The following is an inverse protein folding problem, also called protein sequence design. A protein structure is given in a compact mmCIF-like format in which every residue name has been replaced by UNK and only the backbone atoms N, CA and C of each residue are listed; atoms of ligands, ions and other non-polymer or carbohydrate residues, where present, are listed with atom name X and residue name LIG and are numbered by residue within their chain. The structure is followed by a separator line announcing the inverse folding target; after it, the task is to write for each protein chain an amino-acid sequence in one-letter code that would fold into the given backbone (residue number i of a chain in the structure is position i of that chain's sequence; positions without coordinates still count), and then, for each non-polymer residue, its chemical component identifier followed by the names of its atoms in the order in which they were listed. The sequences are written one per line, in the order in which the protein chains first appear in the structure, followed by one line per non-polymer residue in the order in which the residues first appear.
data_IF_953105878963
#
_entry.id   IF_953105878963
#
_cell.length_a   1.000
_cell.length_b   1.000
_cell.length_c   1.000
_cell.angle_alpha   90.00
_cell.angle_beta   90.00
_cell.angle_gamma   90.00
#
_symmetry.space_group_name_H-M   'P 1'
#
loop_
_entity.id
_entity.type
_entity.pdbx_description
1 polymer ?
#
# COMPACT_ATOMS: atom_id res chain seq x y z
N UNK A 1 -1.35 1.75 28.75
CA UNK A 1 -1.77 1.41 27.26
C UNK A 1 -2.55 0.12 27.43
N UNK A 2 -3.62 -0.28 27.38
CA UNK A 2 -4.65 -1.47 27.37
C UNK A 2 -3.71 -2.38 27.06
N UNK A 3 -3.68 -3.43 28.33
CA UNK A 3 -2.69 -4.99 27.82
C UNK A 3 -3.07 -5.13 26.73
N UNK A 4 -2.47 -6.24 25.96
CA UNK A 4 -3.30 -7.21 24.71
C UNK A 4 -2.96 -8.25 25.47
N UNK A 5 -3.08 -8.55 26.92
CA UNK A 5 -3.04 -9.79 27.93
C UNK A 5 -4.60 -10.04 27.50
N UNK A 6 -5.40 -9.56 26.76
CA UNK A 6 -6.81 -10.15 26.78
C UNK A 6 -7.14 -10.91 25.10
N UNK A 7 -5.69 -10.66 24.39
CA UNK A 7 -5.75 -11.70 23.04
C UNK A 7 -5.13 -13.23 23.68
N UNK A 8 -6.06 -14.15 23.25
CA UNK A 8 -5.64 -15.59 23.06
C UNK A 8 -4.24 -15.41 21.75
N UNK A 9 -3.47 -15.97 21.92
CA UNK A 9 -2.52 -16.28 20.98
C UNK A 9 -3.39 -16.79 19.30
N UNK A 10 -3.81 -18.29 19.46
CA UNK A 10 -4.75 -18.80 18.85
C UNK A 10 -5.69 -17.88 17.65
N UNK A 11 -6.36 -16.94 18.36
CA UNK A 11 -6.85 -15.55 17.84
C UNK A 11 -6.27 -15.24 16.18
N UNK A 12 -4.96 -15.30 16.45
CA UNK A 12 -4.29 -14.69 15.15
C UNK A 12 -4.49 -15.23 14.12
N UNK A 13 -4.50 -16.36 14.02
CA UNK A 13 -4.89 -17.19 13.10
C UNK A 13 -6.09 -17.20 12.62
N UNK A 14 -7.11 -16.63 13.06
CA UNK A 14 -8.40 -16.26 12.91
C UNK A 14 -8.34 -15.01 11.58
N UNK A 15 -7.57 -14.20 11.44
CA UNK A 15 -7.59 -13.24 11.16
C UNK A 15 -8.19 -13.27 9.46
N UNK A 16 -8.99 -12.26 9.58
CA UNK A 16 -9.67 -12.82 8.06
C UNK A 16 -8.79 -12.39 7.05
N UNK A 17 -8.87 -13.05 5.84
CA UNK A 17 -8.48 -12.72 4.48
C UNK A 17 -7.77 -13.66 4.06
N UNK A 18 -7.15 -12.99 2.90
CA UNK A 18 -5.65 -13.43 2.39
C UNK A 18 -4.85 -12.48 2.56
N UNK A 19 -3.42 -12.61 2.34
CA UNK A 19 -1.91 -12.12 2.30
C UNK A 19 -2.08 -11.27 0.87
N UNK A 20 -2.67 -11.74 0.10
CA UNK A 20 -2.01 -11.25 -1.38
C UNK A 20 -3.58 -10.03 -1.61
N UNK A 21 -4.74 -9.99 -0.60
CA UNK A 21 -5.92 -9.15 -0.63
C UNK A 21 -5.57 -8.49 -0.21
N UNK A 22 -4.96 -6.97 -0.16
CA UNK A 22 -5.08 -5.92 0.14
C UNK A 22 -6.61 -5.16 0.87
N UNK A 23 -7.25 -5.28 0.06
CA UNK A 23 -8.79 -5.33 1.09
C UNK A 23 -9.22 -5.65 2.31
N UNK A 24 -8.33 -7.29 2.76
CA UNK A 24 -8.69 -7.88 3.48
C UNK A 24 -7.55 -7.61 4.85
N UNK A 25 -8.27 -7.64 5.95
CA UNK A 25 -7.32 -7.43 7.40
C UNK A 25 -5.88 -8.18 6.99
N UNK A 26 -6.11 -9.33 6.97
CA UNK A 26 -4.39 -10.16 6.85
C UNK A 26 -3.68 -9.81 5.10
N UNK A 27 -4.37 -9.21 4.83
CA UNK A 27 -3.70 -8.76 3.28
C UNK A 27 -3.06 -7.13 3.72
N UNK A 28 -3.76 -6.40 4.16
CA UNK A 28 -3.40 -4.85 4.79
C UNK A 28 -1.79 -5.56 5.63
N UNK A 29 -2.41 -5.65 6.67
CA UNK A 29 -1.01 -6.35 7.79
C UNK A 29 0.10 -6.48 6.83
N UNK A 30 0.02 -7.41 5.87
CA UNK A 30 0.91 -7.98 5.00
C UNK A 30 1.69 -7.09 4.37
N UNK A 31 0.43 -5.60 4.05
CA UNK A 31 1.07 -4.74 2.36
C UNK A 31 1.86 -3.92 3.63
N UNK A 32 1.46 -3.32 5.02
CA UNK A 32 2.15 -2.48 6.18
C UNK A 32 3.38 -3.07 6.34
N UNK A 33 3.38 -4.66 6.95
CA UNK A 33 4.74 -4.98 6.98
C UNK A 33 5.72 -5.05 6.12
N UNK A 34 5.44 -5.20 4.55
CA UNK A 34 6.10 -5.14 3.46
C UNK A 34 6.71 -3.57 3.48
N UNK A 35 6.06 -2.51 3.41
CA UNK A 35 5.81 -0.94 3.61
C UNK A 35 7.23 -0.54 4.67
N UNK A 36 6.73 -0.92 5.76
CA UNK A 36 7.51 -0.94 6.84
C UNK A 36 9.07 -1.68 7.10
N UNK A 37 9.35 -2.74 6.53
CA UNK A 37 9.90 -3.35 6.29
C UNK A 37 11.18 -2.80 5.30
N UNK A 38 10.72 -2.40 4.21
CA UNK A 38 11.31 -2.08 3.01
C UNK A 38 11.70 -0.24 3.01
N UNK A 39 10.96 0.40 4.14
CA UNK A 39 11.61 1.19 4.71
C UNK A 39 12.76 1.75 5.81
N UNK A 40 12.73 0.18 6.60
CA UNK A 40 13.78 0.43 7.03
C UNK A 40 14.95 -0.31 6.61
N UNK A 41 14.65 -1.18 6.14
CA UNK A 41 15.85 -1.22 4.69
C UNK A 41 16.64 -0.09 3.72
N UNK A 42 15.48 0.52 3.37
CA UNK A 42 16.25 2.06 2.49
C UNK A 42 16.87 3.27 3.23
N UNK A 43 16.38 3.22 4.69
CA UNK A 43 17.08 4.26 5.58
C UNK A 43 18.17 3.60 6.14
N UNK A 44 18.55 2.35 6.48
CA UNK A 44 19.62 1.95 7.29
C UNK A 44 20.49 1.58 5.88
N UNK A 45 20.28 0.84 5.39
CA UNK A 45 21.17 0.18 4.61
C UNK A 45 22.06 0.98 3.28
N UNK A 46 23.05 0.93 3.35
CA UNK A 46 23.92 1.76 1.98
C UNK A 46 22.83 1.45 0.55
N UNK A 47 23.01 2.92 -0.37
CA UNK A 47 22.16 2.32 -1.39
C UNK A 47 22.09 1.15 -2.29
N UNK A 48 23.38 1.07 -2.71
CA UNK A 48 23.83 -0.30 -3.69
C UNK A 48 23.54 -1.70 -3.01
N UNK A 49 23.79 -1.85 -1.25
CA UNK A 49 23.72 -3.16 -0.78
C UNK A 49 21.91 -3.04 -0.73
N UNK A 50 20.99 -1.64 -0.31
CA UNK A 50 19.80 -2.18 -0.75
C UNK A 50 19.05 -2.56 -2.16
N UNK A 51 20.03 -2.14 -2.86
CA UNK A 51 19.53 -2.35 -4.81
C UNK A 51 19.37 -3.73 -4.58
N UNK A 52 20.34 -4.71 -4.67
CA UNK A 52 20.84 -5.62 -4.47
C UNK A 52 20.05 -6.93 -3.88
N UNK A 53 19.82 -6.53 -2.39
CA UNK A 53 18.85 -7.31 -1.85
C UNK A 53 17.37 -7.05 -1.40
N UNK A 54 16.74 -5.81 -1.83
CA UNK A 54 15.75 -5.79 -1.57
C UNK A 54 14.78 -5.27 -3.18
N UNK A 55 15.56 -5.18 -4.45
CA UNK A 55 15.00 -4.80 -5.73
C UNK A 55 15.95 -5.52 -6.71
N UNK A 56 16.75 -6.35 -6.37
CA UNK A 56 17.28 -6.91 -7.69
C UNK A 56 16.74 -8.85 -7.77
N UNK A 57 16.35 -9.33 -6.91
CA UNK A 57 15.70 -10.88 -6.70
C UNK A 57 14.12 -10.68 -5.73
N UNK A 58 13.35 -11.27 -6.18
CA UNK A 58 11.80 -10.97 -5.71
C UNK A 58 11.90 -12.39 -4.10
N UNK A 59 12.05 -13.25 -4.18
CA UNK A 59 12.66 -14.41 -3.00
C UNK A 59 13.76 -13.44 -2.15
N UNK A 60 14.87 -13.35 -2.89
CA UNK A 60 15.90 -13.04 -1.85
C UNK A 60 15.57 -11.56 -0.93
N UNK A 61 14.32 -10.47 -1.53
CA UNK A 61 14.15 -9.39 -1.00
C UNK A 61 12.65 -9.73 0.13
N UNK A 62 12.16 -10.69 -0.44
CA UNK A 62 11.49 -11.10 0.68
C UNK A 62 11.99 -11.86 1.89
N UNK A 63 13.11 -12.91 1.23
CA UNK A 63 13.99 -13.39 2.51
C UNK A 63 14.06 -12.46 3.29
N UNK A 64 14.91 -11.26 3.25
CA UNK A 64 15.55 -10.29 3.76
C UNK A 64 14.38 -9.54 4.79
N UNK A 65 13.39 -8.89 3.91
CA UNK A 65 12.27 -8.36 4.75
C UNK A 65 11.79 -9.20 5.71
N UNK A 66 11.41 -10.79 5.69
CA UNK A 66 11.23 -11.07 7.05
C UNK A 66 12.44 -11.50 8.03
N UNK A 67 13.98 -11.27 7.21
CA UNK A 67 14.78 -11.55 8.19
C UNK A 67 15.08 -10.59 9.24
N UNK A 68 14.80 -9.29 8.75
CA UNK A 68 14.59 -8.17 9.30
C UNK A 68 13.51 -8.18 10.64
N UNK A 69 12.33 -8.86 10.51
CA UNK A 69 11.47 -8.68 11.83
C UNK A 69 12.28 -10.44 12.34
N UNK A 70 13.07 -11.19 11.94
CA UNK A 70 13.57 -12.31 12.22
C UNK A 70 14.25 -11.91 13.50
N UNK A 71 15.33 -10.80 13.07
CA UNK A 71 16.66 -10.12 13.47
C UNK A 71 15.81 -9.39 15.02
N UNK A 72 14.88 -8.54 14.59
CA UNK A 72 14.10 -7.83 15.63
C UNK A 72 13.48 -8.77 17.09
N UNK A 73 12.99 -9.95 16.62
CA UNK A 73 12.10 -10.95 17.50
C UNK A 73 13.47 -11.85 18.16
N UNK A 74 14.38 -12.10 17.71
CA UNK A 74 15.74 -13.24 18.17
C UNK A 74 16.28 -12.36 19.23
N UNK A 75 16.17 -10.84 19.03
CA UNK A 75 17.23 -10.18 19.89
C UNK A 75 16.36 -9.94 21.15
N UNK A 76 15.09 -9.98 21.28
CA UNK A 76 14.63 -10.19 22.51
C UNK A 76 14.82 -11.60 23.55
N UNK A 77 14.60 -12.36 22.20
CA UNK A 77 15.32 -14.00 23.19
C UNK A 77 16.75 -14.20 23.74
N UNK A 78 17.60 -12.73 23.71
CA UNK A 78 19.37 -13.37 23.52
C UNK A 78 20.00 -13.71 22.40
N UNK A 79 19.39 -13.73 21.62
CA UNK A 79 19.68 -14.27 20.47
C UNK A 79 20.12 -12.99 18.97
N UNK A 80 21.46 -13.26 18.05
CA UNK A 80 21.85 -12.15 17.40
C UNK A 80 21.75 -13.13 16.18
N UNK A 81 21.01 -12.82 15.22
CA UNK A 81 20.67 -13.43 13.74
C UNK A 81 22.11 -12.80 13.09
N UNK A 82 22.51 -13.84 12.24
CA UNK A 82 23.50 -13.40 11.07
C UNK A 82 23.70 -13.91 9.77
N UNK A 83 23.19 -12.26 8.82
CA UNK A 83 23.55 -12.72 7.35
C UNK A 83 24.80 -12.17 6.55
N UNK A 84 24.87 -13.16 5.68
CA UNK A 84 25.62 -12.38 4.47
C UNK A 84 25.01 -11.71 3.34
N UNK A 85 25.32 -10.78 2.90
CA UNK A 85 25.92 -9.47 3.55
C UNK A 85 25.71 -9.41 4.62
N UNK A 86 25.99 -8.97 5.78
CA UNK A 86 25.96 -8.60 7.04
C UNK A 86 24.70 -7.13 7.11
N UNK A 87 24.36 -7.03 7.92
CA UNK A 87 23.52 -6.03 8.65
C UNK A 87 23.66 -4.83 9.23
N UNK A 88 23.53 -4.28 9.05
CA UNK A 88 23.64 -2.94 10.59
C UNK A 88 22.98 -3.33 11.76
N UNK A 89 23.86 -2.96 13.06
CA UNK A 89 22.57 -3.32 13.67
C UNK A 89 21.69 -2.73 14.86
N UNK A 90 21.57 -1.52 13.98
CA UNK A 90 20.15 -0.42 14.21
C UNK A 90 19.06 -0.78 13.79
N UNK A 91 18.66 -2.12 12.55
CA UNK A 91 17.54 -2.35 11.90
C UNK A 91 16.66 -2.62 13.07
N UNK A 92 17.15 -3.29 14.27
CA UNK A 92 16.15 -4.20 15.15
C UNK A 92 15.35 -2.73 15.74
N UNK A 93 15.97 -1.90 16.48
CA UNK A 93 15.69 -0.71 17.30
C UNK A 93 15.09 0.19 16.22
N UNK A 94 14.47 0.26 15.06
CA UNK A 94 14.44 1.22 13.94
C UNK A 94 13.02 2.12 14.63
N UNK A 95 12.76 3.40 14.62
CA UNK A 95 11.52 3.58 15.21
C UNK A 95 10.14 2.87 14.38
N UNK A 96 10.51 2.97 12.93
CA UNK A 96 8.75 2.49 12.13
C UNK A 96 8.65 0.91 13.10
N UNK A 97 9.08 0.38 13.56
CA UNK A 97 8.97 -0.65 14.05
C UNK A 97 8.04 -0.54 15.20
N UNK A 98 7.63 0.77 16.12
CA UNK A 98 6.76 1.25 16.74
C UNK A 98 5.24 1.82 15.91
N UNK A 99 5.38 1.83 14.58
CA UNK A 99 4.49 1.90 13.90
C UNK A 99 3.69 0.78 13.24
N UNK A 100 4.61 0.14 12.87
CA UNK A 100 3.82 -1.64 12.83
C UNK A 100 3.50 -2.31 14.15
N UNK A 101 3.97 -2.22 14.99
CA UNK A 101 3.56 -2.58 16.49
C UNK A 101 1.79 -1.79 16.41
N UNK A 102 1.96 -0.93 16.27
CA UNK A 102 0.81 0.06 16.88
C UNK A 102 -0.30 -0.21 15.34
N UNK A 103 -0.28 -0.55 14.34
CA UNK A 103 -1.06 -1.01 13.22
C UNK A 103 -1.59 -2.10 13.30
N UNK A 104 -0.32 -2.80 13.86
CA UNK A 104 -1.22 -4.61 14.65
C UNK A 104 -2.01 -4.21 15.41
N UNK A 105 -1.78 -3.63 16.68
CA UNK A 105 -2.98 -3.42 17.73
C UNK A 105 -4.05 -2.68 17.46
N UNK A 106 -3.78 -1.69 16.93
CA UNK A 106 -5.18 -1.11 16.16
C UNK A 106 -6.09 -2.11 15.12
N UNK A 107 -5.28 -2.86 14.25
CA UNK A 107 -6.29 -3.88 13.59
C UNK A 107 -6.87 -4.68 14.19
N UNK A 108 -5.78 -5.70 15.32
CA UNK A 108 -6.52 -6.48 16.68
C UNK A 108 -7.47 -5.79 16.95
N UNK A 109 -7.57 -4.79 17.55
CA UNK A 109 -8.69 -4.01 18.98
C UNK A 109 -9.93 -3.75 16.94
N UNK A 110 -9.88 -3.48 16.82
CA UNK A 110 -10.97 -3.19 15.97
C UNK A 110 -11.88 -4.57 15.69
N UNK A 111 -10.91 -5.90 15.13
CA UNK A 111 -11.38 -6.77 14.55
C UNK A 111 -12.19 -7.63 15.64
N UNK A 112 -11.41 -7.27 16.93
CA UNK A 112 -12.21 -7.67 18.80
C UNK A 112 -13.23 -6.93 18.82
N UNK A 113 -13.48 -5.39 18.72
CA UNK A 113 -14.54 -4.67 19.03
C UNK A 113 -15.38 -5.11 17.96
N UNK A 114 -15.32 -5.49 16.54
CA UNK A 114 -16.43 -5.43 15.72
C UNK A 114 -16.64 -7.12 15.90
N UNK A 115 -16.48 -7.77 16.91
CA UNK A 115 -16.55 -9.27 17.24
C UNK A 115 -16.33 -10.20 15.83
N UNK A 116 -15.45 -9.68 15.47
CA UNK A 116 -14.57 -10.76 14.52
C UNK A 116 -13.94 -11.39 14.93
N UNK A 117 -13.53 -11.34 15.50
CA UNK A 117 -12.36 -11.99 16.90
C UNK A 117 -12.53 -12.54 17.58
N UNK A 118 -13.54 -13.53 18.07
CA UNK A 118 -14.17 -13.73 19.46
C UNK A 118 -13.54 -14.54 20.76
N UNK A 119 -13.72 -13.52 21.63
CA UNK A 119 -13.19 -13.53 22.87
C UNK A 119 -13.30 -14.71 23.98
N UNK A 120 -14.98 -15.27 23.33
CA UNK A 120 -15.36 -15.96 23.98
C UNK A 120 -15.23 -17.67 23.56
N UNK A 121 -14.32 -18.13 23.96
CA UNK A 121 -14.16 -19.79 23.58
C UNK A 121 -13.99 -19.78 25.19
N UNK A 122 -15.50 -19.95 26.22
CA UNK A 122 -15.64 -20.55 26.69
C UNK A 122 -15.85 -22.58 26.11
N UNK A 123 -15.21 -23.73 26.66
CA UNK A 123 -15.24 -24.54 26.01
C UNK A 123 -16.20 -25.56 26.81
N UNK A 124 -17.61 -25.56 25.78
CA UNK A 124 -18.86 -26.15 26.06
C UNK A 124 -18.45 -27.69 25.93
N UNK A 125 -17.27 -28.57 26.83
CA UNK A 125 -17.42 -29.93 27.15
C UNK A 125 -18.97 -30.48 27.39
N UNK A 126 -19.94 -30.30 26.01
CA UNK A 126 -20.77 -31.25 26.37
C UNK A 126 -20.66 -32.84 26.69
N UNK A 127 -20.17 -32.91 28.17
CA UNK A 127 -20.32 -34.38 28.85
C UNK A 127 -21.67 -35.28 28.52
N UNK A 128 -21.39 -35.86 27.24
CA UNK A 128 -22.50 -37.03 26.70
C UNK A 128 -22.07 -38.13 28.31
N UNK A 129 -23.16 -38.51 29.40
CA UNK A 129 -23.39 -39.40 30.28
C UNK A 129 -23.93 -40.23 29.64
N UNK A 130 -24.24 -42.13 29.41
CA UNK A 130 -25.18 -42.77 29.06
C UNK A 130 -26.10 -43.07 30.21
N UNK A 131 -27.00 -43.17 30.06
CA UNK A 131 -27.64 -44.02 31.60
C UNK A 131 -29.13 -44.42 30.64
N UNK A 132 -28.93 -46.52 30.64
CA UNK A 132 -30.07 -46.91 30.33
C UNK A 132 -30.89 -47.05 30.96
N UNK A 133 -32.06 -47.36 30.17
CA UNK A 133 -33.29 -48.02 30.24
C UNK A 133 -34.43 -48.51 31.73
N UNK A 134 -35.34 -48.78 31.38
CA UNK A 134 -36.80 -49.67 31.32
C UNK A 134 -37.66 -48.65 32.11
N UNK A 135 -38.90 -49.67 31.72
CA UNK A 135 -40.22 -48.86 31.32
C UNK A 135 -41.63 -49.11 32.87
N UNK A 136 -42.61 -49.33 32.85
CA UNK A 136 -43.56 -48.76 32.18
C UNK A 136 -44.86 -48.13 32.77
N UNK A 137 -45.40 -47.14 32.34
CA UNK A 137 -47.00 -47.02 31.60
C UNK A 137 -48.36 -47.31 32.38
N UNK A 138 -48.98 -46.54 31.86
CA UNK A 138 -50.58 -46.92 32.54
C UNK A 138 -51.39 -45.49 32.16
N UNK A 139 -51.72 -45.10 30.28
CA UNK A 139 -52.80 -45.06 29.38
C UNK A 139 -53.93 -44.19 30.20
N UNK A 140 -55.57 -43.94 29.04
CA UNK A 140 -55.29 -42.70 28.83
C UNK A 140 -56.53 -41.88 28.52
N UNK A 141 -57.04 -40.96 27.84
CA UNK A 141 -57.94 -40.77 27.06
C UNK A 141 -58.34 -40.09 25.66
N UNK A 142 -58.56 -39.48 24.93
CA UNK A 142 -58.65 -39.54 23.47
C UNK A 142 -59.59 -37.96 23.72
N UNK A 143 -59.84 -36.94 21.94
CA UNK A 143 -59.73 -37.48 20.70
C UNK A 143 -59.39 -36.05 19.97
N UNK A 144 -59.79 -35.50 19.10
CA UNK A 144 -59.55 -36.14 17.37
C UNK A 144 -59.26 -34.44 16.98
N UNK A 145 -58.91 -34.84 15.65
CA UNK A 145 -58.50 -34.23 14.55
C UNK A 145 -59.29 -33.02 13.30
N UNK A 146 -58.19 -31.69 13.45
CA UNK A 146 -59.33 -31.32 12.71
C UNK A 146 -57.79 -30.49 11.41
N UNK A 147 -58.06 -30.27 10.31
CA UNK A 147 -57.43 -30.05 8.98
C UNK A 147 -56.75 -28.37 8.74
N UNK A 148 -56.16 -28.19 7.87
CA UNK A 148 -55.14 -26.65 7.83
C UNK A 148 -55.94 -25.78 6.52
N UNK A 149 -55.88 -24.84 6.63
CA UNK A 149 -54.66 -24.17 5.97
C UNK A 149 -53.90 -22.83 6.26
N UNK A 150 -52.62 -22.10 5.87
CA UNK A 150 -52.73 -21.21 4.68
C UNK A 150 -51.01 -21.30 5.14
N UNK A 151 -50.17 -21.36 3.87
CA UNK A 151 -48.71 -20.86 4.27
C UNK A 151 -48.46 -19.41 4.37
N UNK A 152 -47.66 -18.59 5.24
CA UNK A 152 -47.21 -17.58 4.98
C UNK A 152 -45.66 -17.63 4.83
N UNK A 153 -44.95 -16.84 3.98
CA UNK A 153 -43.38 -16.82 3.98
C UNK A 153 -42.33 -16.89 4.47
N UNK A 154 -41.19 -17.42 5.27
CA UNK A 154 -40.67 -17.37 5.83
C UNK A 154 -39.99 -16.04 5.68
N UNK A 155 -39.41 -15.93 6.17
CA UNK A 155 -38.18 -14.63 5.85
C UNK A 155 -37.09 -15.38 5.71
N UNK A 156 -36.39 -15.46 4.45
CA UNK A 156 -34.91 -15.66 4.13
C UNK A 156 -33.85 -15.06 5.36
N UNK A 157 -33.80 -15.53 6.24
CA UNK A 157 -32.39 -14.99 7.02
C UNK A 157 -31.25 -15.83 6.59
N UNK A 158 -31.10 -15.48 5.54
CA UNK A 158 -29.58 -15.81 5.06
C UNK A 158 -28.51 -15.13 3.51
N UNK A 159 -29.25 -13.47 4.28
CA UNK A 159 -27.98 -12.86 3.02
C UNK A 159 -27.92 -11.49 4.37
N UNK A 160 -27.53 -11.44 5.29
CA UNK A 160 -27.19 -10.34 6.27
C UNK A 160 -25.77 -9.90 6.95
N UNK A 161 -24.61 -11.15 6.73
CA UNK A 161 -23.48 -11.61 7.42
C UNK A 161 -22.33 -10.88 6.76
N UNK A 162 -22.68 -10.26 5.67
CA UNK A 162 -21.53 -9.88 4.63
C UNK A 162 -21.40 -8.61 4.44
N UNK A 163 -21.27 -7.61 5.09
CA UNK A 163 -21.55 -6.35 4.90
C UNK A 163 -20.35 -5.34 6.54
N UNK A 164 -20.44 -5.81 7.14
CA UNK A 164 -19.68 -5.20 8.47
C UNK A 164 -17.88 -5.11 8.15
N UNK A 165 -17.39 -6.59 7.86
CA UNK A 165 -15.95 -6.64 7.47
C UNK A 165 -15.28 -5.74 6.26
N UNK A 166 -16.04 -4.84 5.33
CA UNK A 166 -15.20 -4.10 4.64
C UNK A 166 -15.12 -2.51 5.19
N UNK A 167 -15.01 -2.38 6.26
CA UNK A 167 -14.58 -1.21 6.48
C UNK A 167 -13.20 -0.98 7.82
N UNK A 168 -12.98 -2.38 8.34
CA UNK A 168 -11.45 -2.34 8.69
C UNK A 168 -10.29 -1.98 8.33
N UNK A 169 -9.62 -0.71 8.08
CA UNK A 169 -8.40 0.08 7.49
C UNK A 169 -7.68 0.83 8.50
N UNK A 170 -6.79 0.05 8.42
CA UNK A 170 -5.53 0.76 9.30
C UNK A 170 -4.99 2.58 8.78
N UNK A 171 -4.73 3.44 10.14
CA UNK A 171 -4.21 5.04 9.19
C UNK A 171 -3.22 5.21 8.79
N UNK A 172 -2.31 3.73 9.22
CA UNK A 172 -0.97 4.00 8.99
C UNK A 172 -0.32 4.71 7.34
N UNK A 173 -0.68 4.40 6.54
CA UNK A 173 -0.26 4.92 5.49
C UNK A 173 -1.03 6.19 4.96
N UNK A 174 -2.05 6.81 5.42
CA UNK A 174 -2.59 8.06 5.49
C UNK A 174 -1.84 9.11 6.27
N UNK A 175 -1.73 8.42 7.89
CA UNK A 175 -0.19 8.99 8.66
C UNK A 175 1.17 9.11 7.85
N UNK A 176 1.49 8.18 7.19
CA UNK A 176 2.94 8.12 6.34
C UNK A 176 2.85 9.24 5.39
N UNK A 177 1.71 9.53 4.48
CA UNK A 177 1.51 10.48 3.96
C UNK A 177 1.39 12.09 4.50
N UNK A 178 0.72 11.97 5.67
CA UNK A 178 0.93 13.14 6.32
C UNK A 178 2.16 13.80 6.82
N UNK A 179 3.34 12.79 7.06
CA UNK A 179 4.56 12.98 7.84
C UNK A 179 5.43 13.04 6.45
N UNK A 180 5.10 12.66 5.34
CA UNK A 180 6.00 13.20 3.72
C UNK A 180 5.57 14.81 3.81
N UNK A 181 3.88 15.01 4.02
CA UNK A 181 3.58 15.92 3.77
C UNK A 181 3.85 17.19 4.36
N UNK A 182 4.27 16.97 5.67
CA UNK A 182 4.68 17.94 6.53
C UNK A 182 6.20 17.83 6.61
N UNK A 183 7.06 17.00 6.08
CA UNK A 183 8.64 17.43 5.58
C UNK A 183 8.56 17.93 4.29
N UNK A 184 7.63 17.99 3.58
CA UNK A 184 8.09 18.18 2.05
C UNK A 184 8.09 20.26 2.39
N UNK A 185 6.69 20.59 3.57
CA UNK A 185 6.71 21.83 3.59
C UNK A 185 7.78 22.38 4.63
N UNK A 186 8.02 21.70 5.19
CA UNK A 186 9.60 21.99 6.31
C UNK A 186 10.79 22.60 5.22
N UNK A 187 10.90 21.47 3.81
CA UNK A 187 11.75 21.29 3.13
C UNK A 187 11.63 22.77 2.34
N UNK A 188 10.93 23.35 1.90
CA UNK A 188 10.09 24.51 1.45
C UNK A 188 10.28 25.88 2.32
N UNK A 189 9.95 25.33 3.71
CA UNK A 189 10.70 26.46 4.18
C UNK A 189 12.28 26.80 4.18
N UNK A 190 12.86 25.53 4.50
CA UNK A 190 14.55 25.66 4.09
C UNK A 190 15.52 25.22 3.70
N UNK A 191 14.83 25.78 2.15
CA UNK A 191 15.67 25.90 0.81
C UNK A 191 16.97 25.92 1.04
N UNK A 192 17.32 26.85 1.67
CA UNK A 192 19.19 27.13 1.91
C UNK A 192 19.88 25.50 2.23
N UNK A 193 19.04 24.93 3.40
CA UNK A 193 19.72 23.75 4.30
C UNK A 193 19.41 23.04 3.17
N UNK A 194 18.58 22.58 2.18
CA UNK A 194 18.03 21.72 1.30
C UNK A 194 19.37 22.13 0.32
N UNK A 195 19.78 22.89 -0.24
CA UNK A 195 20.73 23.54 -1.61
C UNK A 195 22.09 23.07 -0.64
N UNK A 196 22.46 23.43 0.24
CA UNK A 196 23.80 22.63 1.12
C UNK A 196 23.68 20.94 1.55
N UNK A 197 22.77 20.69 1.02
CA UNK A 197 22.50 19.16 1.78
C UNK A 197 22.86 18.86 2.86
N UNK A 198 22.04 19.67 4.11
CA UNK A 198 22.25 19.54 5.01
C UNK A 198 20.78 19.31 5.99
N UNK A 199 19.82 18.25 4.92
CA UNK A 199 18.76 18.10 4.97
C UNK A 199 18.44 16.84 4.61
N UNK A 200 18.25 15.73 5.43
CA UNK A 200 18.14 14.28 5.35
C UNK A 200 17.19 13.90 4.61
N UNK A 201 17.17 12.86 3.29
CA UNK A 201 16.03 12.74 2.71
C UNK A 201 14.40 12.21 3.59
N UNK A 202 13.60 12.45 2.75
CA UNK A 202 12.39 11.89 3.76
C UNK A 202 12.07 10.11 3.94
N UNK A 203 12.56 9.55 5.38
CA UNK A 203 12.25 8.80 5.71
C UNK A 203 11.04 7.69 4.76
N UNK A 204 9.93 8.13 4.79
CA UNK A 204 8.55 7.95 4.24
C UNK A 204 8.63 7.81 3.09
N UNK A 205 9.82 8.21 2.28
CA UNK A 205 9.54 8.00 0.70
C UNK A 205 9.21 6.15 -0.03
N UNK A 206 9.98 5.53 0.51
CA UNK A 206 9.72 4.35 0.43
C UNK A 206 7.71 3.42 0.71
N UNK A 207 7.39 4.16 2.08
CA UNK A 207 6.14 4.00 1.73
C UNK A 207 5.21 4.72 0.77
N UNK A 208 5.83 5.92 0.54
CA UNK A 208 4.81 6.66 -0.70
C UNK A 208 4.70 5.58 -1.89
N UNK A 209 6.27 4.91 -2.31
CA UNK A 209 6.14 4.07 -3.35
C UNK A 209 5.09 2.76 -3.09
N UNK A 210 5.04 2.71 -1.49
CA UNK A 210 3.99 1.43 -1.63
C UNK A 210 2.56 2.10 -1.45
N UNK A 211 2.39 3.30 -1.56
CA UNK A 211 1.32 3.71 -1.66
C UNK A 211 0.51 3.91 -2.56
N UNK A 212 1.74 3.77 -3.68
CA UNK A 212 0.73 4.30 -5.21
C UNK A 212 0.33 2.93 -5.51
N UNK A 213 0.15 1.88 -5.04
CA UNK A 213 -0.52 0.69 -5.51
C UNK A 213 -1.78 0.72 -4.79
N UNK A 214 -2.36 1.52 -3.83
CA UNK A 214 -3.52 1.46 -3.13
C UNK A 214 -3.97 2.59 -4.28
N UNK A 215 -5.28 2.21 -4.62
CA UNK A 215 -6.10 2.54 -5.52
C UNK A 215 -7.45 3.97 -4.77
N UNK A 216 -6.94 3.86 -3.34
CA UNK A 216 -7.77 4.95 -2.74
C UNK A 216 -6.78 6.24 -2.16
N UNK A 217 -5.83 6.29 -2.07
CA UNK A 217 -4.62 7.00 -1.52
C UNK A 217 -4.02 7.79 -2.68
N UNK A 218 -3.91 6.70 -4.11
CA UNK A 218 -3.26 6.76 -5.29
C UNK A 218 -3.14 8.20 -5.51
N UNK A 219 -4.33 9.33 -5.94
CA UNK A 219 -4.16 10.40 -6.18
C UNK A 219 -2.72 11.57 -5.30
N UNK A 220 -3.28 11.10 -3.49
CA UNK A 220 -2.56 12.30 -2.75
C UNK A 220 -0.85 11.93 -3.01
N UNK A 221 -1.09 10.33 -2.98
CA UNK A 221 0.33 9.88 -2.86
C UNK A 221 1.23 10.30 -4.46
N UNK A 222 0.51 10.75 -5.51
CA UNK A 222 1.14 10.87 -6.71
C UNK A 222 1.29 12.73 -6.67
N UNK A 223 0.21 13.51 -5.97
CA UNK A 223 0.09 14.95 -5.76
C UNK A 223 1.91 15.26 -5.14
N UNK A 224 2.07 14.56 -3.89
CA UNK A 224 3.17 14.87 -3.07
C UNK A 224 4.68 13.91 -3.74
N UNK A 225 4.53 13.11 -4.49
CA UNK A 225 5.51 12.54 -5.34
C UNK A 225 6.03 13.61 -6.36
N UNK A 226 4.82 14.19 -7.11
CA UNK A 226 5.00 15.18 -7.96
C UNK A 226 5.99 16.22 -6.67
N UNK A 227 5.36 17.01 -5.81
CA UNK A 227 6.01 17.82 -5.25
C UNK A 227 7.54 17.62 -4.68
N UNK A 228 7.43 16.45 -4.34
CA UNK A 228 9.54 16.45 -3.91
C UNK A 228 10.01 15.95 -5.19
N UNK A 229 9.67 15.81 -6.36
CA UNK A 229 10.42 15.58 -7.42
C UNK A 229 10.62 17.18 -8.03
N UNK A 230 9.48 18.04 -7.68
CA UNK A 230 9.94 19.23 -8.03
C UNK A 230 11.08 19.86 -7.13
N UNK A 231 11.89 19.25 -6.56
CA UNK A 231 12.94 20.02 -5.69
C UNK A 231 14.18 19.55 -6.00
N UNK A 232 13.97 18.73 -7.27
CA UNK A 232 15.40 18.80 -8.01
C UNK A 232 15.96 17.29 -8.17
N UNK A 233 16.82 17.01 -9.21
CA UNK A 233 17.52 16.32 -9.45
C UNK A 233 17.78 15.36 -8.80
N UNK A 234 18.62 15.63 -7.59
CA UNK A 234 18.59 14.75 -5.87
C UNK A 234 17.34 13.83 -5.76
N UNK A 235 16.24 14.75 -6.04
CA UNK A 235 14.81 13.67 -5.60
C UNK A 235 14.79 12.75 -6.68
N UNK A 236 14.82 12.71 -7.91
CA UNK A 236 14.53 12.46 -8.79
C UNK A 236 15.27 11.06 -9.00
N UNK A 237 16.53 11.69 -8.59
CA UNK A 237 17.82 10.27 -8.52
C UNK A 237 17.14 9.60 -7.23
N UNK A 238 16.85 9.79 -6.38
CA UNK A 238 16.18 9.59 -5.06
C UNK A 238 14.99 8.41 -5.20
N UNK A 239 13.87 8.82 -6.31
CA UNK A 239 12.54 8.09 -6.54
C UNK A 239 12.91 7.18 -7.30
N UNK A 240 13.97 7.31 -8.14
CA UNK A 240 14.63 6.33 -9.18
C UNK A 240 15.35 5.24 -8.93
N UNK A 241 16.00 5.29 -8.15
CA UNK A 241 17.17 4.57 -6.87
C UNK A 241 15.84 3.85 -5.99
N UNK A 242 14.51 4.14 -5.75
CA UNK A 242 13.77 3.17 -4.85
C UNK A 242 12.85 2.17 -5.61
N UNK A 243 12.61 2.63 -7.13
CA UNK A 243 12.40 1.76 -8.03
C UNK A 243 10.57 2.88 -8.43
N UNK A 244 10.50 3.80 -8.32
CA UNK A 244 9.70 4.31 -8.63
C UNK A 244 9.04 3.79 -10.73
N UNK A 245 10.04 3.68 -11.45
CA UNK A 245 9.65 4.15 -12.70
C UNK A 245 8.79 2.92 -13.26
N UNK A 246 9.08 1.85 -12.73
CA UNK A 246 7.92 0.76 -13.27
C UNK A 246 6.25 1.02 -12.41
N UNK A 247 6.25 1.64 -11.92
CA UNK A 247 4.80 2.10 -11.28
C UNK A 247 4.54 3.54 -12.24
N UNK A 248 5.27 4.31 -12.38
CA UNK A 248 4.66 5.84 -13.09
C UNK A 248 4.35 5.16 -14.51
N UNK A 249 5.07 4.61 -15.04
CA UNK A 249 4.95 3.83 -16.34
C UNK A 249 3.54 3.19 -16.69
N UNK A 250 3.64 2.42 -15.89
CA UNK A 250 2.18 1.62 -15.73
C UNK A 250 1.02 1.99 -15.63
N UNK A 251 1.38 2.84 -14.71
CA UNK A 251 -0.44 4.35 -14.63
C UNK A 251 -0.46 5.08 -15.66
N UNK A 252 0.52 5.16 -16.77
CA UNK A 252 0.48 6.02 -17.85
C UNK A 252 -0.71 5.70 -18.44
N UNK A 253 -1.17 4.55 -18.55
CA UNK A 253 -2.23 3.71 -19.28
C UNK A 253 -3.50 4.07 -18.60
N UNK A 254 -3.45 4.50 -17.19
CA UNK A 254 -4.91 5.52 -16.49
C UNK A 254 -5.38 6.47 -16.96
N UNK A 255 -6.32 6.75 -17.63
CA UNK A 255 -6.42 8.96 -18.28
C UNK A 255 -7.01 8.82 -16.54
N UNK A 256 -6.95 8.84 -15.42
CA UNK A 256 -7.59 9.54 -14.62
C UNK A 256 -6.53 10.66 -13.69
N UNK A 257 -4.98 10.08 -13.80
CA UNK A 257 -3.97 10.48 -13.43
C UNK A 257 -3.24 11.63 -14.47
N UNK A 258 -3.97 11.62 -15.73
CA UNK A 258 -2.95 12.36 -16.86
C UNK A 258 -1.46 13.87 -16.53
N UNK A 259 -2.92 14.60 -15.96
CA UNK A 259 -2.19 15.92 -15.68
C UNK A 259 -0.47 15.59 -14.44
N UNK A 260 -0.75 14.95 -13.39
CA UNK A 260 -0.04 14.57 -12.45
C UNK A 260 0.89 13.47 -13.27
N UNK A 261 0.87 12.49 -13.99
CA UNK A 261 1.74 12.04 -14.76
C UNK A 261 2.96 12.72 -15.39
N UNK A 262 2.36 13.64 -16.19
CA UNK A 262 2.96 14.81 -17.49
C UNK A 262 4.23 15.44 -16.47
N UNK A 263 3.97 16.10 -15.44
CA UNK A 263 4.36 16.42 -14.59
C UNK A 263 5.67 15.61 -13.57
N UNK A 264 5.46 14.50 -13.69
CA UNK A 264 6.51 13.59 -12.92
C UNK A 264 7.30 13.21 -14.13
N UNK A 265 6.58 12.49 -15.25
CA UNK A 265 7.43 12.12 -16.87
C UNK A 265 8.71 13.34 -17.31
N UNK A 266 7.97 14.47 -16.81
CA UNK A 266 9.01 15.83 -17.53
C UNK A 266 10.07 15.97 -16.68
N UNK A 267 9.76 15.59 -14.92
CA UNK A 267 11.23 15.86 -13.92
C UNK A 267 12.25 14.64 -14.50
N UNK A 268 11.69 13.48 -14.28
CA UNK A 268 12.65 12.04 -15.08
C UNK A 268 12.84 12.24 -15.90
N UNK A 269 12.10 12.73 -17.32
CA UNK A 269 13.33 12.79 -18.62
C UNK A 269 13.71 13.76 -18.22
N UNK A 270 14.07 15.16 -17.75
CA UNK A 270 15.10 15.72 -17.70
C UNK A 270 15.93 15.55 -16.93
N UNK A 271 15.79 14.56 -16.09
CA UNK A 271 17.11 13.86 -15.45
C UNK A 271 17.57 12.92 -16.27
N UNK A 272 17.69 11.70 -16.84
CA UNK A 272 17.49 10.68 -17.41
C UNK A 272 16.65 10.97 -18.65
N UNK A 273 17.29 11.48 -19.99
CA UNK A 273 16.83 10.86 -21.20
C UNK A 273 16.71 9.50 -21.59
N UNK A 274 17.28 8.80 -20.87
CA UNK A 274 17.46 7.40 -21.24
C UNK A 274 15.95 6.53 -21.45
N UNK A 275 15.39 7.09 -20.36
CA UNK A 275 13.51 6.57 -20.02
C UNK A 275 12.95 6.71 -21.37
N UNK A 276 13.24 7.47 -22.60
CA UNK A 276 12.50 7.77 -23.39
C UNK A 276 12.41 5.95 -24.42
N UNK A 277 13.38 5.26 -23.95
CA UNK A 277 13.19 4.32 -25.13
C UNK A 277 12.18 3.19 -24.56
N UNK A 278 12.29 2.93 -22.88
CA UNK A 278 11.23 2.56 -22.92
C UNK A 278 10.09 3.18 -22.55
N UNK A 279 9.50 4.42 -22.70
CA UNK A 279 7.90 5.17 -22.91
C UNK A 279 7.77 5.10 -24.28
N UNK A 280 8.91 4.65 -25.63
CA UNK A 280 8.66 4.12 -26.59
C UNK A 280 7.97 2.56 -26.47
N UNK A 281 8.70 1.44 -26.10
CA UNK A 281 8.53 0.42 -26.13
C UNK A 281 6.90 0.42 -25.45
N UNK A 282 6.67 1.20 -24.79
CA UNK A 282 5.31 1.30 -24.25
C UNK A 282 4.10 1.66 -24.52
N UNK A 283 3.87 2.20 -25.72
CA UNK A 283 3.61 3.30 -26.48
C UNK A 283 3.10 4.25 -25.69
N UNK A 284 3.75 4.84 -24.57
CA UNK A 284 3.78 5.89 -24.03
C UNK A 284 3.33 7.41 -24.98
N UNK A 285 3.67 7.78 -25.81
CA UNK A 285 4.02 8.76 -26.33
C UNK A 285 2.66 9.10 -26.97
N UNK A 286 1.44 8.61 -27.30
CA UNK A 286 0.06 8.62 -27.28
C UNK A 286 -0.57 9.82 -26.27
N UNK A 287 -0.19 9.12 -25.15
CA UNK A 287 -0.71 9.64 -23.85
C UNK A 287 -0.44 11.39 -23.65
N UNK A 288 1.05 11.69 -24.06
CA UNK A 288 1.83 13.00 -24.18
C UNK A 288 0.96 13.81 -25.45
N UNK A 289 0.81 13.16 -26.59
CA UNK A 289 0.04 13.96 -27.53
C UNK A 289 -1.10 14.57 -27.75
N UNK A 290 -1.88 13.35 -27.00
CA UNK A 290 -3.33 13.88 -26.64
C UNK A 290 -3.46 14.66 -25.17
N UNK A 291 -1.94 15.06 -24.56
CA UNK A 291 -2.45 15.76 -23.41
C UNK A 291 -2.25 17.10 -23.51
N UNK A 292 -1.83 17.06 -25.33
CA UNK A 292 -1.26 18.55 -25.93
C UNK A 292 -2.71 19.39 -26.09
N UNK A 293 -3.50 18.71 -26.20
CA UNK A 293 -5.24 19.53 -26.31
C UNK A 293 -5.88 19.77 -24.77
N UNK A 294 -5.17 19.35 -23.67
CA UNK A 294 -5.97 19.71 -22.45
C UNK A 294 -6.20 20.51 -21.89
N UNK A 295 -7.70 20.86 -21.20
CA UNK A 295 -8.03 22.35 -21.12
C UNK A 295 -8.73 22.90 -22.49
N UNK A 296 -8.62 22.19 -23.48
CA UNK A 296 -9.26 23.14 -24.81
C UNK A 296 -10.49 22.88 -24.97
N UNK A 297 -11.26 21.59 -24.68
CA UNK A 297 -12.50 21.73 -24.43
C UNK A 297 -13.46 21.71 -23.71
N UNK A 298 -13.82 23.12 -23.39
CA UNK A 298 -14.48 23.69 -23.05
C UNK A 298 -15.19 23.58 -21.45
N UNK A 299 -14.37 23.08 -20.58
CA UNK A 299 -14.34 22.90 -19.15
C UNK A 299 -13.37 24.11 -18.40
N UNK A 300 -14.19 24.22 -17.76
CA UNK A 300 -13.91 25.70 -16.93
C UNK A 300 -12.89 25.31 -15.97
N UNK A 301 -11.29 25.29 -16.86
CA UNK A 301 -10.39 25.21 -16.42
C UNK A 301 -9.46 26.27 -16.34
N UNK A 302 -8.80 26.78 -15.20
CA UNK A 302 -8.21 28.16 -15.44
C UNK A 302 -6.67 27.92 -16.06
N UNK A 303 -7.23 29.13 -17.53
CA UNK A 303 -6.31 28.87 -19.02
C UNK A 303 -5.14 28.89 -18.62
N UNK A 304 -4.43 29.35 -17.60
CA UNK A 304 -3.48 29.72 -17.07
C UNK A 304 -2.51 28.09 -16.58
N UNK A 305 -3.63 26.93 -15.93
CA UNK A 305 -3.28 25.70 -15.41
C UNK A 305 -3.30 24.84 -16.25
N UNK A 306 -4.16 25.49 -17.68
CA UNK A 306 -4.36 24.38 -19.22
C UNK A 306 -2.77 24.95 -19.98
N UNK A 307 -2.44 25.99 -19.43
CA UNK A 307 -1.13 26.30 -20.90
C UNK A 307 -0.12 25.88 -19.98
N UNK A 308 0.21 25.85 -18.65
CA UNK A 308 1.49 24.71 -18.04
C UNK A 308 1.54 23.54 -18.45
N UNK A 309 0.29 22.62 -18.42
CA UNK A 309 0.61 21.52 -18.31
C UNK A 309 0.39 21.37 -20.11
N UNK A 310 -0.29 21.83 -20.96
CA UNK A 310 0.45 21.96 -22.24
C UNK A 310 2.15 21.67 -22.87
N UNK A 311 2.04 22.73 -21.88
CA UNK A 311 3.95 23.42 -21.87
C UNK A 311 4.93 22.37 -21.65
N UNK A 312 4.53 21.43 -20.72
CA UNK A 312 4.91 20.18 -19.94
C UNK A 312 4.68 18.91 -20.74
N UNK A 313 3.62 18.99 -21.43
CA UNK A 313 3.43 17.73 -22.30
C UNK A 313 4.44 17.96 -23.69
N UNK A 314 4.01 19.14 -24.11
CA UNK A 314 5.33 19.61 -25.33
C UNK A 314 7.03 19.60 -25.11
N UNK A 315 6.71 19.72 -24.13
CA UNK A 315 8.30 19.59 -23.31
C UNK A 315 9.26 18.10 -23.03
N UNK A 316 8.30 17.17 -22.77
CA UNK A 316 8.48 16.05 -22.07
C UNK A 316 8.79 14.97 -23.89
N UNK A 317 7.80 16.11 -24.85
CA UNK A 317 7.94 14.93 -26.29
C UNK A 317 9.16 15.95 -26.78
N UNK A 318 9.36 16.94 -26.72
CA UNK A 318 10.72 17.60 -27.17
C UNK A 318 12.17 16.45 -26.97
N UNK A 319 12.17 16.22 -25.37
CA UNK A 319 12.80 15.58 -24.80
C UNK A 319 13.12 13.47 -25.12
N UNK A 320 11.77 13.65 -25.46
CA UNK A 320 11.58 12.58 -26.01
C UNK A 320 12.34 12.29 -27.40
N UNK A 321 12.03 13.13 -28.34
CA UNK A 321 12.49 13.21 -29.37
C UNK A 321 13.44 13.80 -30.02
N UNK A 322 14.43 14.11 -28.84
CA UNK A 322 15.54 14.93 -28.90
C UNK A 322 16.81 13.97 -29.27
N UNK A 323 17.25 13.79 -30.62
CA UNK A 323 18.24 13.45 -31.52
C UNK A 323 17.73 11.59 -31.04
N UNK A 324 16.41 11.06 -31.68
CA UNK A 324 15.88 10.05 -31.30
C UNK A 324 15.10 9.60 -32.44
N UNK A 325 15.73 8.89 -33.42
CA UNK A 325 15.18 8.53 -34.79
C UNK A 325 13.55 8.21 -34.23
N UNK A 326 13.57 7.21 -33.69
CA UNK A 326 12.84 6.09 -33.37
C UNK A 326 11.75 6.57 -32.60
N UNK A 327 12.11 7.90 -31.86
CA UNK A 327 11.11 8.68 -30.93
C UNK A 327 10.43 9.84 -31.99
N UNK A 328 10.81 10.06 -32.71
CA UNK A 328 10.35 10.97 -34.14
C UNK A 328 9.85 10.74 -35.01
N UNK A 329 9.96 9.50 -35.70
CA UNK A 329 9.30 8.60 -36.44
C UNK A 329 7.37 8.22 -35.83
N UNK A 330 8.03 7.88 -34.33
CA UNK A 330 6.78 7.22 -33.54
C UNK A 330 5.69 8.91 -33.61
N UNK A 331 6.12 9.68 -33.16
CA UNK A 331 5.41 11.13 -32.58
C UNK A 331 4.84 11.76 -34.20
N UNK A 332 5.72 11.51 -35.28
CA UNK A 332 5.22 12.10 -36.49
C UNK A 332 3.82 11.64 -36.52
N UNK A 333 3.93 9.84 -36.74
CA UNK A 333 2.59 9.15 -36.89
C UNK A 333 1.68 9.39 -36.17
N UNK A 334 1.65 9.82 -34.64
CA UNK A 334 0.29 10.35 -34.05
C UNK A 334 -0.31 11.83 -34.49
N UNK A 335 0.76 12.48 -34.81
CA UNK A 335 0.03 13.59 -35.28
C UNK A 335 -0.63 13.68 -36.62
#
# INVERSE_FOLDING_TARGET
SPSMSILDPEMVDDIPGVSNDRKTPLGELNWIFTAVTDSIAWNVLPKPLFQRLFRQDLLVASMFRNFLLADRILRTLGCTPVSHPPLPSGIAQHPLWQAWDLACETMLFKLISEGVLDTTQTPSKDVNIPKDDDSPESSPVAKPPVPPPVARPRPQQSQQQSQSANSISSPFFSEQLTAFEVWLSFSEIHKMRLAQGALDPPEQLPVVLQVLLSPVLRVRALGLLRRFLDLGPWAVNLSLSLGIFPYVLKMLQSPEYKSLLVSIWASILSFDSSCRVDLLKEGAFHHFVQHLTWGLSGSIIEVAQAAKERTLAAYVLSLACNEYPAGQAECARLN
#
